data_IF_878458762677
#
_entry.id   IF_878458762677
#
_cell.length_a   1.000
_cell.length_b   1.000
_cell.length_c   1.000
_cell.angle_alpha   90.00
_cell.angle_beta   90.00
_cell.angle_gamma   90.00
#
_symmetry.space_group_name_H-M   'P 1'
#
loop_
_entity.id
_entity.type
_entity.pdbx_description
1 polymer ?
#
# COMPACT_ATOMS: atom_id res chain seq x y z
N UNK A 1 -13.98 4.74 -27.33
CA UNK A 1 -13.52 4.27 -25.64
C UNK A 1 -14.26 3.62 -25.13
N UNK A 2 -14.16 2.60 -24.17
CA UNK A 2 -15.08 1.45 -23.49
C UNK A 2 -15.70 2.60 -22.09
N UNK A 3 -16.38 2.05 -21.61
CA UNK A 3 -17.11 2.07 -20.31
C UNK A 3 -16.28 2.70 -19.35
N UNK A 4 -15.56 1.66 -18.91
CA UNK A 4 -14.32 1.88 -17.76
C UNK A 4 -14.00 2.87 -17.98
N UNK A 5 -13.06 3.24 -18.92
CA UNK A 5 -12.29 4.28 -19.66
C UNK A 5 -12.65 5.62 -19.48
N UNK A 6 -13.73 5.52 -20.22
CA UNK A 6 -14.69 7.06 -19.51
C UNK A 6 -14.77 7.38 -17.88
N UNK A 7 -15.53 6.17 -17.31
CA UNK A 7 -15.79 6.52 -15.72
C UNK A 7 -14.62 6.70 -14.87
N UNK A 8 -13.27 6.09 -15.64
CA UNK A 8 -12.08 6.43 -14.57
C UNK A 8 -12.03 7.35 -13.64
N UNK A 9 -11.75 7.96 -12.59
CA UNK A 9 -11.54 8.85 -11.76
C UNK A 9 -10.06 9.33 -12.13
N UNK A 10 -9.87 10.14 -12.22
CA UNK A 10 -8.35 10.56 -11.95
C UNK A 10 -7.61 11.06 -10.38
N UNK A 11 -6.78 10.73 -10.51
CA UNK A 11 -6.09 10.50 -9.21
C UNK A 11 -5.68 12.05 -8.96
N UNK A 12 -6.26 13.10 -8.39
CA UNK A 12 -5.62 13.56 -8.19
C UNK A 12 -5.06 14.61 -7.16
N UNK A 13 -4.38 13.85 -6.35
CA UNK A 13 -3.43 13.80 -5.49
C UNK A 13 -2.04 14.52 -6.66
N UNK A 14 -1.81 13.58 -7.85
CA UNK A 14 -0.44 14.09 -8.58
C UNK A 14 -0.93 15.90 -9.18
N UNK A 15 -1.88 16.08 -9.03
CA UNK A 15 -2.17 17.28 -9.88
C UNK A 15 -0.96 18.33 -9.05
N UNK A 16 -1.39 18.61 -7.82
CA UNK A 16 0.18 19.16 -6.60
C UNK A 16 1.07 18.74 -6.75
N UNK A 17 1.20 17.62 -7.16
CA UNK A 17 3.19 17.15 -7.39
C UNK A 17 3.36 18.10 -8.81
N UNK A 18 2.79 17.73 -9.50
CA UNK A 18 3.02 18.38 -10.78
C UNK A 18 2.89 20.08 -11.15
N UNK A 19 2.30 20.69 -10.03
CA UNK A 19 2.24 22.14 -9.77
C UNK A 19 3.18 22.30 -9.29
N UNK A 20 3.98 21.59 -8.45
CA UNK A 20 4.92 21.84 -7.32
C UNK A 20 6.54 21.98 -8.04
N UNK A 21 6.49 20.75 -9.11
CA UNK A 21 7.17 20.49 -10.45
C UNK A 21 7.53 21.84 -11.04
N UNK A 22 6.64 22.43 -11.48
CA UNK A 22 6.41 23.31 -12.14
C UNK A 22 7.24 24.37 -11.61
N UNK A 23 6.89 24.98 -10.30
CA UNK A 23 7.41 26.19 -9.90
C UNK A 23 8.99 25.99 -9.11
N UNK A 24 9.00 24.67 -9.07
CA UNK A 24 10.31 24.39 -8.84
C UNK A 24 11.74 24.99 -9.74
N UNK A 25 11.12 23.92 -10.86
CA UNK A 25 11.51 24.18 -12.77
C UNK A 25 11.77 25.66 -13.13
N UNK A 26 10.74 26.80 -12.05
CA UNK A 26 10.63 27.87 -12.07
C UNK A 26 11.70 28.60 -11.65
N UNK A 27 12.55 27.99 -10.32
CA UNK A 27 13.26 28.48 -9.36
C UNK A 27 12.61 28.75 -7.83
N UNK A 28 11.36 28.44 -7.56
CA UNK A 28 11.03 28.92 -6.25
C UNK A 28 10.40 27.38 -5.20
N UNK A 29 11.15 27.88 -4.42
CA UNK A 29 11.63 27.06 -3.69
C UNK A 29 9.77 26.29 -3.01
N UNK A 30 10.04 25.00 -3.43
CA UNK A 30 8.41 24.29 -2.81
C UNK A 30 9.04 22.78 -1.68
N UNK A 31 8.28 23.00 -0.94
CA UNK A 31 8.21 22.03 0.42
C UNK A 31 7.22 20.46 -0.36
N UNK A 32 8.11 19.97 -0.64
CA UNK A 32 6.70 18.73 -1.24
C UNK A 32 6.51 17.52 -0.32
N UNK A 33 5.40 17.89 0.14
CA UNK A 33 4.61 16.82 0.92
C UNK A 33 3.51 16.44 0.23
N UNK A 34 3.06 16.13 -0.65
CA UNK A 34 1.51 15.83 -1.79
C UNK A 34 1.63 14.72 -1.87
N UNK A 35 3.07 14.12 -2.11
CA UNK A 35 3.27 12.44 -2.96
C UNK A 35 3.66 11.53 -2.27
N UNK A 36 2.86 10.26 -1.87
CA UNK A 36 3.29 8.87 -0.90
C UNK A 36 4.52 8.54 -1.64
N UNK A 37 5.91 9.07 -1.40
CA UNK A 37 7.29 8.34 -2.13
C UNK A 37 8.11 9.00 -0.59
N UNK A 38 8.62 8.11 -0.74
CA UNK A 38 9.89 8.14 0.73
C UNK A 38 10.97 9.13 -0.73
N UNK A 39 11.51 9.98 -0.06
CA UNK A 39 12.65 10.28 -0.48
C UNK A 39 14.11 9.72 -0.73
N UNK A 40 14.02 8.65 -0.16
CA UNK A 40 15.32 7.70 -0.03
C UNK A 40 14.99 6.37 -1.02
N UNK A 41 16.31 6.80 -1.64
CA UNK A 41 16.25 5.58 -2.88
C UNK A 41 16.55 4.10 -2.11
N UNK A 42 16.68 3.42 -3.38
CA UNK A 42 17.10 1.85 -2.92
C UNK A 42 18.72 1.54 -2.43
N UNK A 43 18.84 0.89 -1.40
CA UNK A 43 19.90 0.55 -0.80
C UNK A 43 21.30 0.70 -1.18
N UNK A 44 22.16 1.20 -1.27
CA UNK A 44 23.47 0.89 -2.31
C UNK A 44 24.30 -0.18 -2.64
N UNK A 45 23.55 -1.55 -2.11
CA UNK A 45 23.68 -3.35 -1.99
C UNK A 45 23.13 -3.10 -3.93
N UNK A 46 21.46 -2.90 -3.37
CA UNK A 46 20.79 -3.03 -4.44
C UNK A 46 20.78 -2.23 -6.05
N UNK A 47 21.23 -1.22 -5.53
CA UNK A 47 21.63 -0.69 -6.78
C UNK A 47 23.06 -0.88 -7.32
N UNK A 48 24.06 -1.38 -6.82
CA UNK A 48 25.22 -2.26 -7.39
C UNK A 48 25.04 -2.89 -8.18
N UNK A 49 23.71 -4.30 -7.27
CA UNK A 49 23.50 -5.32 -7.84
C UNK A 49 22.79 -5.15 -9.14
N UNK A 50 21.85 -4.19 -9.27
CA UNK A 50 21.12 -3.39 -10.50
C UNK A 50 22.31 -3.54 -11.46
N UNK A 51 23.36 -2.42 -11.16
CA UNK A 51 24.09 -2.68 -12.31
C UNK A 51 24.76 -3.52 -12.89
N UNK A 52 25.30 -4.65 -12.27
CA UNK A 52 25.66 -5.92 -12.74
C UNK A 52 24.81 -6.47 -13.22
N UNK A 53 23.47 -6.38 -13.35
CA UNK A 53 22.36 -6.84 -14.66
C UNK A 53 22.61 -6.25 -15.91
N UNK A 54 23.42 -5.06 -16.47
CA UNK A 54 23.42 -4.55 -17.79
C UNK A 54 24.73 -4.69 -17.70
N UNK A 55 25.36 -5.81 -18.02
CA UNK A 55 26.78 -6.51 -18.24
C UNK A 55 26.54 -7.24 -20.22
N UNK A 56 25.65 -6.68 -20.39
CA UNK A 56 25.57 -7.19 -21.60
C UNK A 56 24.74 -8.64 -21.90
N UNK A 57 24.75 -9.64 -20.65
CA UNK A 57 24.19 -10.60 -20.73
C UNK A 57 22.61 -10.68 -20.84
N UNK A 58 22.19 -12.07 -21.61
CA UNK A 58 20.81 -11.88 -22.03
C UNK A 58 20.05 -11.90 -20.31
N UNK A 59 19.12 -11.29 -20.93
CA UNK A 59 17.56 -10.97 -19.57
C UNK A 59 16.34 -11.90 -20.03
N UNK A 60 16.59 -13.11 -19.87
CA UNK A 60 14.97 -13.96 -20.21
C UNK A 60 14.04 -13.65 -18.89
N UNK A 61 12.95 -13.71 -19.68
CA UNK A 61 11.92 -13.81 -18.85
C UNK A 61 11.60 -15.06 -17.59
N UNK A 62 11.22 -14.38 -16.40
CA UNK A 62 11.57 -15.23 -15.22
C UNK A 62 9.91 -16.31 -15.50
N UNK A 63 9.42 -17.26 -14.47
CA UNK A 63 8.18 -17.46 -14.37
C UNK A 63 7.45 -16.56 -13.51
N UNK A 64 6.23 -16.17 -13.89
CA UNK A 64 5.33 -15.47 -14.00
C UNK A 64 4.81 -14.88 -12.64
N UNK A 65 4.84 -16.39 -11.48
CA UNK A 65 5.34 -15.85 -9.93
C UNK A 65 6.48 -15.68 -9.64
N UNK A 66 7.63 -15.05 -10.43
CA UNK A 66 8.56 -14.89 -10.29
C UNK A 66 10.12 -15.74 -9.69
N UNK A 67 11.24 -14.82 -9.62
CA UNK A 67 11.87 -16.07 -9.20
C UNK A 67 12.03 -16.87 -8.15
N UNK A 68 12.21 -17.98 -7.97
CA UNK A 68 12.14 -19.00 -6.77
C UNK A 68 12.88 -18.28 -5.73
N UNK A 69 14.65 -18.04 -5.88
CA UNK A 69 15.67 -17.04 -5.29
C UNK A 69 14.72 -16.20 -4.16
N UNK A 70 14.52 -15.34 -5.28
CA UNK A 70 13.59 -14.04 -4.98
C UNK A 70 12.28 -14.36 -3.88
N UNK A 71 10.85 -15.16 -4.17
CA UNK A 71 10.10 -16.01 -3.65
C UNK A 71 11.04 -16.58 -1.95
N UNK A 72 12.07 -17.47 -2.14
CA UNK A 72 12.48 -18.17 -0.65
C UNK A 72 12.97 -16.81 0.22
N UNK A 73 13.89 -15.43 -0.39
CA UNK A 73 14.38 -14.34 0.08
C UNK A 73 12.97 -13.99 0.83
N UNK A 74 12.12 -13.56 0.38
CA UNK A 74 10.86 -12.74 0.68
C UNK A 74 9.83 -14.04 1.71
N UNK A 75 9.91 -15.16 1.65
CA UNK A 75 9.51 -16.05 2.59
C UNK A 75 10.54 -16.12 3.83
N UNK A 76 11.62 -16.09 3.74
CA UNK A 76 12.65 -15.63 4.77
C UNK A 76 12.75 -14.62 6.27
N UNK A 77 12.00 -13.47 5.11
CA UNK A 77 11.96 -11.93 5.46
C UNK A 77 10.70 -12.03 6.36
N UNK A 78 9.71 -12.90 6.38
CA UNK A 78 8.41 -12.80 6.85
C UNK A 78 8.82 -13.72 8.07
N UNK A 79 9.88 -15.14 7.97
CA UNK A 79 9.97 -15.60 9.04
C UNK A 79 11.05 -15.10 10.28
N UNK A 80 11.74 -14.16 9.62
CA UNK A 80 12.91 -13.57 10.76
C UNK A 80 12.57 -12.04 11.00
N UNK A 81 11.50 -11.41 10.52
CA UNK A 81 10.73 -10.20 11.04
C UNK A 81 9.76 -10.41 11.40
N UNK A 82 8.50 -11.16 11.19
CA UNK A 82 7.41 -11.39 11.49
C UNK A 82 6.92 -12.59 12.14
N UNK A 83 7.90 -13.49 12.25
CA UNK A 83 7.71 -15.09 13.15
C UNK A 83 6.82 -15.77 12.24
N UNK A 84 7.10 -15.49 10.87
CA UNK A 84 5.55 -16.66 10.08
C UNK A 84 6.29 -17.33 8.82
N UNK A 85 5.84 -18.60 9.36
CA UNK A 85 6.85 -19.63 7.81
C UNK A 85 5.84 -19.92 7.14
N UNK A 86 6.26 -19.25 5.81
CA UNK A 86 5.34 -19.03 4.40
C UNK A 86 6.48 -19.72 3.60
N UNK A 87 5.17 -20.67 2.76
CA UNK A 87 5.95 -21.63 1.62
C UNK A 87 6.43 -20.22 0.70
N UNK A 88 7.20 -20.82 -0.03
CA UNK A 88 7.65 -19.73 -1.46
C UNK A 88 6.49 -20.09 -2.08
N UNK A 89 6.06 -20.82 -2.64
CA UNK A 89 4.92 -21.41 -3.43
C UNK A 89 4.23 -20.20 -3.47
N UNK A 90 3.73 -19.78 -2.19
CA UNK A 90 2.45 -18.79 -1.96
C UNK A 90 2.76 -17.48 -2.51
N UNK A 91 4.14 -17.46 -2.85
CA UNK A 91 4.18 -15.89 -3.19
C UNK A 91 4.34 -15.95 -4.48
N UNK A 92 3.45 -15.02 -4.89
CA UNK A 92 3.45 -14.36 -6.63
C UNK A 92 4.49 -13.14 -6.72
N UNK A 93 5.82 -12.62 -6.87
CA UNK A 93 6.48 -11.40 -7.09
C UNK A 93 6.09 -10.57 -8.69
N UNK A 94 5.42 -9.57 -8.68
CA UNK A 94 4.43 -8.95 -9.65
C UNK A 94 4.99 -7.64 -9.48
N UNK A 95 4.94 -6.69 -10.83
CA UNK A 95 5.38 -5.17 -11.24
C UNK A 95 4.58 -4.32 -10.33
N UNK A 96 5.30 -4.29 -9.00
CA UNK A 96 4.76 -3.51 -7.60
C UNK A 96 3.59 -4.07 -7.32
N UNK A 97 3.05 -2.78 -5.78
CA UNK A 97 2.22 -3.65 -5.13
C UNK A 97 0.97 -3.26 -5.98
N UNK A 98 0.65 -2.52 -6.66
CA UNK A 98 -0.41 -2.22 -7.84
C UNK A 98 -0.87 -3.42 -8.57
N UNK A 99 0.57 -3.99 -9.40
CA UNK A 99 -0.46 -5.26 -9.62
C UNK A 99 -0.41 -6.83 -8.51
N UNK A 100 -0.03 -6.23 -7.43
CA UNK A 100 -0.77 -7.87 -6.48
C UNK A 100 -1.97 -7.21 -6.58
N UNK A 101 -2.48 -6.03 -5.89
CA UNK A 101 -3.25 -5.41 -5.90
C UNK A 101 -4.45 -5.54 -7.02
N UNK A 102 -3.85 -6.04 -8.34
CA UNK A 102 -5.27 -5.95 -9.38
C UNK A 102 -5.34 -7.50 -9.99
N UNK A 103 -4.17 -8.24 -9.69
CA UNK A 103 -3.97 -9.82 -9.44
C UNK A 103 -4.89 -10.34 -9.25
N UNK A 104 -5.49 -9.62 -7.33
CA UNK A 104 -5.40 -10.12 -5.94
C UNK A 104 -7.57 -10.02 -6.39
N UNK A 105 -7.37 -8.84 -7.13
CA UNK A 105 -9.00 -8.19 -7.28
C UNK A 105 -9.24 -8.67 -8.49
N UNK A 106 -8.51 -9.53 -9.56
CA UNK A 106 -8.61 -10.43 -10.57
C UNK A 106 -9.26 -11.89 -10.40
N UNK A 107 -8.68 -11.99 -9.13
CA UNK A 107 -9.03 -13.44 -8.62
C UNK A 107 -10.34 -13.38 -7.84
N UNK A 108 -10.60 -12.56 -7.58
CA UNK A 108 -11.62 -12.71 -6.71
C UNK A 108 -13.08 -12.05 -6.34
N UNK A 109 -13.09 -11.16 -7.72
CA UNK A 109 -14.38 -9.95 -7.99
C UNK A 109 -15.15 -10.42 -9.57
N UNK A 110 -15.86 -10.71 -9.64
CA UNK A 110 -16.87 -10.93 -10.81
C UNK A 110 -18.18 -9.59 -10.81
N UNK A 111 -18.24 -9.01 -12.19
CA UNK A 111 -19.34 -8.01 -12.37
C UNK A 111 -20.15 -8.10 -11.86
N UNK A 112 -20.75 -7.53 -11.15
CA UNK A 112 -21.86 -7.35 -10.34
C UNK A 112 -21.41 -7.79 -8.72
N UNK A 113 -20.46 -7.94 -8.47
CA UNK A 113 -20.24 -8.73 -7.22
C UNK A 113 -19.77 -7.10 -5.97
N UNK A 114 -19.91 -7.33 -5.13
CA UNK A 114 -19.55 -5.99 -3.90
C UNK A 114 -18.27 -6.46 -2.60
N UNK A 115 -17.63 -5.11 -3.32
CA UNK A 115 -16.40 -5.45 -2.44
C UNK A 115 -16.21 -4.16 -1.35
N UNK A 116 -16.30 -4.68 -0.03
CA UNK A 116 -16.40 -3.92 1.03
C UNK A 116 -14.82 -3.00 1.21
N UNK A 117 -15.17 -1.50 1.02
CA UNK A 117 -13.74 -0.95 1.18
C UNK A 117 -13.97 0.73 2.32
N UNK A 118 -12.95 1.13 3.14
CA UNK A 118 -13.30 1.74 4.07
C UNK A 118 -13.07 2.87 3.40
N UNK A 119 -13.78 4.07 3.94
CA UNK A 119 -13.44 5.41 3.47
C UNK A 119 -13.54 6.41 4.90
N UNK A 120 -12.28 6.94 4.47
CA UNK A 120 -11.20 6.91 3.59
C UNK A 120 -10.36 6.00 3.15
N UNK A 121 -9.80 6.08 2.17
CA UNK A 121 -9.14 4.58 1.73
C UNK A 121 -8.22 4.74 0.55
N UNK A 122 -6.90 4.21 0.20
CA UNK A 122 -6.15 4.65 -0.99
C UNK A 122 -7.14 4.32 -2.63
N UNK A 123 -7.65 5.57 -3.32
CA UNK A 123 -8.25 5.27 -4.26
C UNK A 123 -8.08 4.55 -5.42
N UNK A 124 -6.89 3.97 -5.22
CA UNK A 124 -6.65 2.81 -6.46
C UNK A 124 -7.57 1.65 -5.88
N UNK A 125 -7.66 1.42 -4.52
CA UNK A 125 -8.37 0.22 -4.45
C UNK A 125 -9.90 0.35 -5.04
N UNK A 126 -10.79 1.38 -5.29
CA UNK A 126 -12.08 1.40 -5.75
C UNK A 126 -11.77 1.76 -7.26
N UNK A 127 -10.98 1.81 -7.94
CA UNK A 127 -10.53 2.11 -9.42
C UNK A 127 -10.67 0.58 -9.45
N UNK A 128 -10.15 -0.38 -8.58
CA UNK A 128 -9.54 -1.61 -9.51
C UNK A 128 -10.81 -2.50 -9.37
N UNK A 129 -11.39 -2.78 -8.42
CA UNK A 129 -13.10 -3.28 -8.37
C UNK A 129 -14.14 -2.66 -9.29
N UNK A 130 -13.78 -1.62 -10.16
CA UNK A 130 -14.60 -0.71 -10.65
C UNK A 130 -14.12 -1.15 -12.19
N UNK A 131 -13.18 -1.59 -12.59
CA UNK A 131 -12.09 -1.97 -13.79
C UNK A 131 -12.78 -3.31 -14.23
N UNK A 132 -13.08 -4.38 -12.37
CA UNK A 132 -13.64 -5.23 -12.90
C UNK A 132 -15.17 -5.60 -12.93
N UNK A 133 -15.98 -4.52 -13.05
CA UNK A 133 -17.11 -4.50 -13.33
C UNK A 133 -18.03 -4.67 -11.71
N UNK A 134 -17.29 -4.51 -10.72
CA UNK A 134 -17.62 -5.10 -9.25
C UNK A 134 -18.09 -3.49 -8.67
N UNK A 135 -18.67 -3.48 -7.73
CA UNK A 135 -19.22 -2.33 -6.96
C UNK A 135 -18.78 -2.12 -5.61
N UNK A 136 -18.19 -1.04 -5.83
CA UNK A 136 -17.69 -0.72 -4.32
C UNK A 136 -18.21 -0.24 -3.12
N UNK A 137 -18.68 -1.04 -2.04
CA UNK A 137 -19.03 -0.86 -0.87
C UNK A 137 -18.13 0.33 0.45
N UNK A 138 -18.52 1.49 0.12
CA UNK A 138 -17.82 2.60 0.60
C UNK A 138 -18.51 2.48 2.07
N UNK A 139 -17.94 2.32 2.97
CA UNK A 139 -17.74 2.13 4.47
C UNK A 139 -17.36 2.91 5.06
N UNK A 140 -17.94 4.08 5.40
CA UNK A 140 -17.48 5.59 6.39
C UNK A 140 -17.01 5.12 7.75
N UNK A 141 -16.07 5.60 7.57
CA UNK A 141 -15.05 5.33 9.13
C UNK A 141 -14.86 6.53 9.84
N UNK A 142 -14.04 6.69 11.24
CA UNK A 142 -13.97 8.46 11.66
C UNK A 142 -12.99 7.37 12.34
N UNK A 143 -12.39 8.70 13.37
CA UNK A 143 -11.38 8.47 14.44
C UNK A 143 -12.00 7.43 15.13
N UNK A 144 -13.24 7.22 15.58
CA UNK A 144 -13.61 6.30 16.93
C UNK A 144 -13.03 4.84 16.26
N UNK A 145 -12.91 4.95 15.11
CA UNK A 145 -12.31 3.13 14.41
C UNK A 145 -10.99 3.87 14.31
N UNK A 146 -10.02 4.65 14.56
CA UNK A 146 -8.96 4.86 13.74
C UNK A 146 -8.93 4.95 12.76
N UNK A 147 -10.08 5.18 11.79
CA UNK A 147 -10.52 5.33 10.46
C UNK A 147 -10.02 3.92 9.48
N UNK A 148 -10.65 2.74 10.52
CA UNK A 148 -10.36 1.27 10.10
C UNK A 148 -11.94 0.93 9.96
N UNK A 149 -12.15 -0.43 9.12
CA UNK A 149 -13.40 -0.96 9.40
C UNK A 149 -13.42 -1.98 10.72
N UNK A 150 -14.49 -2.21 11.28
CA UNK A 150 -14.67 -2.89 12.45
C UNK A 150 -15.86 -4.08 11.34
N UNK A 151 -15.92 -5.56 12.35
CA UNK A 151 -16.53 -6.10 12.18
C UNK A 151 -18.47 -5.64 12.26
N UNK A 152 -18.89 -4.93 13.39
CA UNK A 152 -19.90 -4.48 13.37
C UNK A 152 -20.16 -3.91 11.98
N UNK A 153 -19.03 -2.58 11.38
CA UNK A 153 -19.52 -1.90 9.94
C UNK A 153 -19.95 -2.72 9.14
N UNK A 154 -18.66 -3.92 8.73
CA UNK A 154 -18.59 -4.70 8.03
C UNK A 154 -20.25 -4.89 7.68
N UNK A 155 -20.56 -5.88 8.80
CA UNK A 155 -21.86 -6.48 9.12
C UNK A 155 -22.91 -5.83 8.94
N UNK A 156 -22.87 -4.34 8.77
CA UNK A 156 -24.38 -3.23 8.38
C UNK A 156 -24.06 -3.03 7.09
N UNK A 157 -22.75 -3.01 6.28
CA UNK A 157 -22.48 -2.91 4.97
C UNK A 157 -22.97 -3.79 4.19
N UNK A 158 -22.46 -5.04 5.07
CA UNK A 158 -22.87 -6.47 3.65
C UNK A 158 -24.20 -6.66 2.95
N UNK A 159 -23.82 -7.12 1.62
CA UNK A 159 -25.19 -7.78 1.26
C UNK A 159 -25.19 -8.89 0.94
N UNK A 160 -26.05 -9.28 -0.02
CA UNK A 160 -26.45 -10.89 -0.67
C UNK A 160 -24.80 -11.20 -1.48
N UNK A 161 -24.47 -9.80 -1.92
CA UNK A 161 -23.07 -10.21 -3.08
C UNK A 161 -21.90 -9.57 -2.96
N UNK A 162 -21.94 -9.77 -1.39
CA UNK A 162 -20.31 -9.38 -0.80
C UNK A 162 -19.21 -10.26 -0.55
N UNK A 163 -18.09 -9.93 -1.96
CA UNK A 163 -17.52 -11.12 -2.16
C UNK A 163 -16.21 -10.85 -1.71
N UNK A 164 -15.81 -9.94 -1.28
CA UNK A 164 -14.09 -9.25 -0.95
C UNK A 164 -14.73 -8.04 0.42
N UNK A 165 -13.45 -8.30 1.42
CA UNK A 165 -12.98 -7.04 2.41
C UNK A 165 -11.84 -6.74 2.20
N UNK A 166 -11.51 -5.38 1.69
CA UNK A 166 -10.79 -5.02 1.19
C UNK A 166 -9.67 -4.22 2.35
N UNK A 167 -8.51 -4.91 3.13
CA UNK A 167 -8.19 -3.83 4.08
C UNK A 167 -6.83 -2.90 3.84
N UNK A 168 -6.76 -1.64 4.13
CA UNK A 168 -5.17 -1.19 3.94
C UNK A 168 -4.61 -0.70 5.12
N UNK A 169 -3.41 -1.92 5.86
CA UNK A 169 -2.82 -1.33 7.22
C UNK A 169 -1.57 -1.33 6.93
N UNK A 170 -0.62 -0.39 7.34
CA UNK A 170 -0.90 0.73 7.68
C UNK A 170 -1.38 1.58 6.42
N UNK A 171 -2.27 2.23 6.81
CA UNK A 171 -3.69 3.06 5.65
C UNK A 171 -2.86 4.03 5.41
N UNK A 172 -3.16 4.13 4.02
CA UNK A 172 -3.16 5.47 3.09
C UNK A 172 -4.55 5.74 3.16
N UNK A 173 -4.72 7.05 3.43
CA UNK A 173 -3.75 8.16 4.24
C UNK A 173 -3.94 8.57 4.86
N UNK A 174 -4.27 8.05 6.12
CA UNK A 174 -4.44 8.25 7.26
C UNK A 174 -2.94 8.04 8.31
N UNK A 175 -2.31 7.06 7.99
CA UNK A 175 -0.96 6.77 8.55
C UNK A 175 -1.64 5.52 9.93
N UNK A 176 -2.87 5.48 10.11
CA UNK A 176 -2.89 4.82 11.32
C UNK A 176 -3.08 2.99 10.76
N UNK A 177 -2.83 2.43 11.69
CA UNK A 177 -2.72 0.70 11.81
C UNK A 177 -3.67 0.19 13.00
N UNK A 178 -4.26 -0.74 12.30
CA UNK A 178 -5.98 -1.23 12.75
C UNK A 178 -5.05 -2.76 13.94
N UNK A 179 -6.05 -2.43 14.55
CA UNK A 179 -5.78 -3.10 15.95
C UNK A 179 -5.51 -4.54 15.49
N UNK A 180 -4.71 -5.26 16.49
CA UNK A 180 -4.49 -6.84 15.43
C UNK A 180 -6.27 -7.55 15.60
N UNK A 181 -6.66 -7.67 16.93
CA UNK A 181 -7.93 -8.47 17.34
C UNK A 181 -9.06 -7.59 16.53
N UNK A 182 -9.23 -6.20 15.98
CA UNK A 182 -10.35 -5.88 15.13
C UNK A 182 -10.07 -6.67 13.85
N UNK A 183 -8.85 -6.39 13.53
CA UNK A 183 -8.50 -7.16 11.90
C UNK A 183 -8.94 -8.59 11.99
N UNK A 184 -8.65 -9.28 12.86
CA UNK A 184 -9.00 -10.75 13.27
C UNK A 184 -10.36 -10.89 13.50
N UNK A 185 -11.01 -10.10 13.83
CA UNK A 185 -12.71 -10.09 13.88
C UNK A 185 -13.25 -9.80 12.55
N UNK A 186 -12.81 -8.92 11.57
CA UNK A 186 -13.01 -8.71 10.23
C UNK A 186 -12.85 -10.03 9.55
N UNK A 187 -11.58 -10.25 9.77
CA UNK A 187 -11.17 -11.48 8.98
C UNK A 187 -12.09 -12.81 9.31
N UNK A 188 -12.43 -13.31 10.44
CA UNK A 188 -13.33 -14.04 10.70
C UNK A 188 -15.19 -13.84 10.31
N UNK A 189 -15.28 -12.49 10.45
CA UNK A 189 -16.09 -12.10 10.09
C UNK A 189 -16.64 -12.42 8.36
N UNK A 190 -15.74 -12.02 7.71
CA UNK A 190 -16.11 -12.49 6.53
C UNK A 190 -15.33 -13.59 5.87
N UNK A 191 -14.58 -14.52 6.51
CA UNK A 191 -14.07 -16.01 6.24
C UNK A 191 -15.65 -17.06 6.40
N UNK A 192 -16.27 -16.65 7.48
CA UNK A 192 -17.93 -17.07 8.02
C UNK A 192 -18.57 -17.38 6.90
N UNK A 193 -18.88 -15.90 6.10
CA UNK A 193 -19.34 -15.40 4.86
C UNK A 193 -19.14 -15.88 3.59
N UNK A 194 -17.84 -16.77 3.42
CA UNK A 194 -16.99 -17.20 2.45
C UNK A 194 -16.66 -15.48 1.51
N UNK A 195 -16.37 -14.45 2.12
CA UNK A 195 -15.86 -13.69 1.30
C UNK A 195 -13.80 -13.45 1.46
N UNK A 196 -13.62 -13.53 0.65
CA UNK A 196 -12.04 -12.89 -0.23
C UNK A 196 -11.46 -11.77 0.96
N UNK A 197 -10.36 -11.91 1.99
CA UNK A 197 -10.18 -10.98 2.43
C UNK A 197 -8.24 -10.45 1.60
N UNK A 198 -8.88 -9.50 1.16
CA UNK A 198 -7.52 -8.91 0.76
C UNK A 198 -6.77 -7.79 1.12
N UNK A 199 -5.62 -7.85 1.67
CA UNK A 199 -4.64 -6.62 2.91
C UNK A 199 -3.68 -6.37 1.83
N UNK A 200 -3.73 -5.11 2.45
CA UNK A 200 -2.39 -3.75 1.70
C UNK A 200 -1.70 -3.73 2.69
N UNK A 201 -0.61 -4.48 3.02
CA UNK A 201 0.40 -4.58 3.74
C UNK A 201 1.74 -3.74 3.36
N UNK A 202 1.65 -2.68 2.50
CA UNK A 202 2.58 -2.10 1.85
C UNK A 202 3.46 -1.17 2.77
N UNK A 203 2.91 -0.92 3.92
CA UNK A 203 3.49 -0.20 4.75
C UNK A 203 3.68 -0.65 6.29
N UNK A 204 3.72 -2.14 6.27
CA UNK A 204 3.61 -3.06 7.67
C UNK A 204 5.35 -3.20 8.00
N UNK A 205 5.96 -2.78 7.19
CA UNK A 205 7.04 -2.44 7.65
C UNK A 205 7.78 -1.13 7.78
N UNK A 206 6.73 0.00 8.14
CA UNK A 206 7.01 1.71 8.47
C UNK A 206 6.00 1.43 9.29
N UNK A 207 5.45 0.53 10.42
CA UNK A 207 4.56 1.03 10.87
C UNK A 207 5.56 0.89 12.64
N UNK A 208 5.17 1.43 13.58
CA UNK A 208 5.50 1.85 14.70
C UNK A 208 5.96 0.55 15.29
N UNK A 209 6.74 0.11 16.21
CA UNK A 209 6.59 -0.91 16.80
C UNK A 209 5.91 -1.16 18.04
N UNK A 210 5.83 -2.37 18.34
CA UNK A 210 4.35 -2.33 19.66
C UNK A 210 4.82 -1.75 20.70
N UNK A 211 4.53 -1.78 22.20
CA UNK A 211 4.63 -1.25 23.25
C UNK A 211 6.15 -2.26 24.04
N UNK A 212 5.94 -3.37 23.91
CA UNK A 212 6.99 -4.34 24.01
C UNK A 212 8.18 -4.49 22.83
N UNK A 213 8.17 -3.65 21.67
CA UNK A 213 8.85 -3.49 21.12
C UNK A 213 9.13 -4.41 19.92
N UNK A 214 8.08 -5.52 19.85
CA UNK A 214 7.99 -6.11 18.74
C UNK A 214 7.54 -5.52 17.18
N UNK A 215 7.27 -6.19 16.63
CA UNK A 215 7.07 -5.47 14.77
C UNK A 215 5.22 -5.73 15.01
N UNK A 216 4.94 -4.80 13.85
CA UNK A 216 3.10 -4.76 14.04
C UNK A 216 2.87 -6.60 13.45
N UNK A 217 2.28 -7.17 13.86
CA UNK A 217 1.66 -8.35 13.12
C UNK A 217 0.98 -8.34 11.67
N UNK A 218 1.45 -9.25 10.46
CA UNK A 218 1.11 -9.30 9.84
C UNK A 218 -0.59 -9.72 9.38
N UNK A 219 -1.64 -9.53 9.04
CA UNK A 219 -3.09 -10.40 8.53
C UNK A 219 -2.98 -12.46 8.78
N UNK A 220 -1.77 -12.46 8.02
CA UNK A 220 -0.88 -13.91 7.95
C UNK A 220 -0.94 -14.73 9.42
N UNK A 221 -1.10 -13.81 10.47
CA UNK A 221 -0.89 -13.88 12.01
C UNK A 221 -1.92 -14.75 12.61
N UNK A 222 -3.13 -14.21 12.16
CA UNK A 222 -4.65 -14.58 12.11
C UNK A 222 -5.58 -15.18 11.46
N UNK A 223 -4.94 -15.17 9.83
CA UNK A 223 -5.99 -15.35 8.69
C UNK A 223 -5.35 -16.03 7.86
N UNK A 224 -4.55 -17.09 8.00
CA UNK A 224 -3.36 -17.49 6.94
C UNK A 224 -3.76 -17.84 5.53
N UNK A 225 -4.90 -17.93 5.02
CA UNK A 225 -6.26 -17.77 3.89
C UNK A 225 -6.28 -16.02 3.49
N UNK A 226 -6.00 -15.19 3.82
CA UNK A 226 -6.01 -14.22 3.28
C UNK A 226 -4.78 -13.49 2.15
N UNK A 227 -5.37 -13.05 1.34
CA UNK A 227 -4.15 -12.42 0.46
C UNK A 227 -3.65 -11.46 0.51
N UNK A 228 -2.11 -11.15 1.03
CA UNK A 228 -1.46 -10.27 1.23
C UNK A 228 -0.80 -9.34 0.06
N UNK A 229 -1.20 -7.98 -0.40
CA UNK A 229 -0.74 -7.53 -1.09
C UNK A 229 0.92 -6.33 -0.32
N UNK A 230 2.10 -6.89 -1.26
CA UNK A 230 2.85 -6.06 -0.28
C UNK A 230 3.68 -5.39 -1.56
N UNK A 231 5.01 -4.32 -1.37
CA UNK A 231 5.74 -3.65 -2.49
C UNK A 231 7.07 -3.96 -1.81
N UNK A 232 8.02 -3.13 -2.75
CA UNK A 232 9.21 -3.15 -2.38
C UNK A 232 9.31 -1.61 -2.30
N UNK A 233 8.72 -0.91 -2.50
CA UNK A 233 8.28 0.38 -2.84
C UNK A 233 8.29 1.50 -1.26
N UNK A 234 8.33 1.34 -0.58
CA UNK A 234 8.08 2.06 0.31
C UNK A 234 9.08 1.59 1.55
N UNK A 235 9.44 0.89 2.15
CA UNK A 235 10.59 0.08 3.52
C UNK A 235 12.03 -0.12 2.49
N UNK A 236 11.80 -0.70 1.48
CA UNK A 236 12.95 -0.53 0.77
C UNK A 236 13.49 0.01 -0.26
N UNK A 237 12.34 1.01 -0.61
CA UNK A 237 12.41 2.86 -1.20
C UNK A 237 12.85 2.59 -2.67
N UNK A 238 12.41 1.21 -3.13
CA UNK A 238 12.41 1.10 -4.54
C UNK A 238 11.32 1.21 -5.40
N UNK A 239 10.47 2.70 -5.14
CA UNK A 239 9.32 3.10 -5.60
C UNK A 239 9.13 2.94 -7.56
N UNK A 240 10.41 3.98 -8.04
CA UNK A 240 9.99 3.51 -9.53
C UNK A 240 10.83 2.29 -10.23
N UNK A 241 11.14 1.07 -9.46
CA UNK A 241 11.67 0.17 -9.82
C UNK A 241 10.52 -0.74 -9.88
N UNK A 242 9.03 -0.29 -9.31
CA UNK A 242 7.90 -1.49 -9.56
C UNK A 242 8.00 -2.93 -9.46
N UNK A 243 8.39 -3.24 -8.27
CA UNK A 243 8.84 -4.47 -7.26
C UNK A 243 7.50 -4.72 -6.56
N UNK A 244 7.27 -5.56 -6.71
CA UNK A 244 5.72 -5.87 -5.33
C UNK A 244 5.81 -7.33 -4.99
N UNK A 245 4.77 -8.15 -4.10
CA UNK A 245 4.36 -9.47 -4.17
C UNK A 245 3.50 -9.71 -3.48
N UNK A 246 2.32 -10.74 -3.65
CA UNK A 246 1.15 -11.50 -3.30
C UNK A 246 1.87 -12.51 -2.28
N UNK A 247 0.91 -12.59 -1.22
CA UNK A 247 1.05 -13.83 -1.14
C UNK A 247 0.12 -14.51 -0.62
N UNK A 248 -0.29 -15.64 -1.12
CA UNK A 248 -1.75 -15.98 -1.88
C UNK A 248 -1.91 -17.32 -0.40
N UNK A 249 -3.34 -17.61 -0.36
CA UNK A 249 -3.81 -18.93 -0.01
C UNK A 249 -2.98 -20.30 -0.37
N UNK A 250 -3.00 -21.36 0.52
CA UNK A 250 -2.56 -22.53 0.28
C UNK A 250 -3.57 -23.00 -0.19
N UNK A 251 -3.59 -22.92 -1.64
CA UNK A 251 -5.33 -23.68 -2.19
C UNK A 251 -4.29 -23.89 -3.60
N UNK A 252 -4.05 -24.61 -4.21
CA UNK A 252 -3.90 -25.22 -5.51
C UNK A 252 -4.28 -24.60 -6.67
N UNK A 253 -5.95 -24.66 -6.31
CA UNK A 253 -6.28 -23.79 -7.62
C UNK A 253 -6.31 -22.40 -7.76
N UNK A 254 -5.95 -21.66 -6.47
CA UNK A 254 -5.87 -20.42 -6.24
C UNK A 254 -4.38 -19.79 -7.09
N UNK A 255 -3.49 -20.87 -6.87
CA UNK A 255 -2.05 -20.69 -7.41
C UNK A 255 -2.00 -20.65 -8.68
N UNK A 256 -2.59 -21.46 -9.05
CA UNK A 256 -2.60 -21.91 -10.57
C UNK A 256 -3.41 -20.69 -11.80
N UNK A 257 -4.47 -20.22 -11.38
CA UNK A 257 -5.07 -19.51 -11.69
C UNK A 257 -4.44 -17.80 -11.47
N UNK A 258 -3.44 -17.50 -10.26
CA UNK A 258 -2.64 -16.45 -10.61
C UNK A 258 -1.52 -16.25 -11.29
N UNK A 259 -1.35 -17.65 -11.66
CA UNK A 259 -0.01 -17.62 -12.37
C UNK A 259 -0.48 -17.57 -13.80
N UNK A 260 -1.15 -18.17 -13.87
CA UNK A 260 -2.34 -17.65 -15.37
C UNK A 260 -2.48 -16.26 -15.61
N UNK A 261 -3.06 -15.64 -14.69
CA UNK A 261 -3.47 -14.07 -15.34
C UNK A 261 -1.89 -13.64 -14.83
N UNK A 262 -1.29 -14.03 -14.43
CA UNK A 262 0.55 -13.15 -14.07
C UNK A 262 0.91 -13.13 -15.32
N UNK A 263 1.00 -14.44 -15.91
CA UNK A 263 1.67 -15.22 -17.47
C UNK A 263 1.16 -13.84 -18.24
N UNK A 264 -0.90 -14.19 -18.68
CA UNK A 264 -1.56 -13.29 -19.41
C UNK A 264 -1.46 -12.01 -19.39
N UNK A 265 -1.23 -11.27 -18.05
CA UNK A 265 -1.25 -9.88 -17.78
C UNK A 265 0.28 -8.98 -18.32
N UNK A 266 1.15 -9.57 -17.97
CA UNK A 266 2.30 -9.20 -18.02
C UNK A 266 3.35 -10.14 -18.55
N UNK A 267 3.36 -11.71 -18.14
CA UNK A 267 4.47 -12.72 -18.93
C UNK A 267 4.90 -12.64 -16.83
N UNK A 268 6.00 -11.79 -16.81
CA UNK A 268 6.46 -11.99 -15.12
C UNK A 268 6.93 -10.62 -14.74
N UNK A 269 7.43 -10.05 -13.32
CA UNK A 269 7.75 -8.88 -13.13
C UNK A 269 9.18 -8.60 -13.69
N UNK A 270 9.70 -7.37 -13.69
CA UNK A 270 10.83 -7.00 -14.53
C UNK A 270 12.19 -7.67 -14.24
N UNK A 271 12.83 -8.81 -15.09
CA UNK A 271 13.58 -9.72 -14.33
C UNK A 271 14.77 -9.05 -13.99
N UNK A 272 15.63 -7.74 -14.05
CA UNK A 272 16.90 -7.59 -13.62
C UNK A 272 16.07 -6.96 -12.43
N UNK A 273 15.01 -6.03 -12.03
CA UNK A 273 14.84 -5.84 -10.84
C UNK A 273 14.68 -6.89 -9.65
N UNK A 274 14.32 -8.09 -10.23
CA UNK A 274 14.37 -8.98 -9.04
C UNK A 274 15.43 -9.61 -8.57
N UNK A 275 16.36 -9.62 -9.64
CA UNK A 275 17.70 -10.02 -9.26
C UNK A 275 18.64 -9.52 -8.19
N UNK A 276 18.36 -7.43 -8.73
CA UNK A 276 18.70 -6.86 -8.00
C UNK A 276 17.81 -6.88 -6.33
N UNK A 277 16.53 -6.85 -5.96
CA UNK A 277 15.79 -7.45 -4.93
C UNK A 277 16.34 -7.73 -3.76
N UNK A 278 16.94 -8.97 -4.29
CA UNK A 278 17.68 -10.13 -3.65
C UNK A 278 18.36 -8.97 -2.58
N UNK A 279 19.55 -8.00 -2.86
CA UNK A 279 20.25 -7.65 -2.29
C UNK A 279 19.54 -6.71 -1.36
N UNK A 280 18.41 -6.40 -0.91
CA UNK A 280 17.22 -5.78 0.03
C UNK A 280 17.26 -6.74 1.04
N UNK A 281 17.66 -7.78 1.11
CA UNK A 281 17.27 -9.08 2.93
C UNK A 281 18.79 -9.20 3.06
N UNK A 282 19.79 -8.35 2.30
CA UNK A 282 21.02 -8.66 3.11
C UNK A 282 21.33 -7.51 4.49
N UNK A 283 21.90 -8.02 5.39
CA UNK A 283 21.85 -7.08 6.76
C UNK A 283 22.19 -5.69 6.71
N UNK A 284 23.12 -5.35 6.16
CA UNK A 284 23.60 -4.07 5.22
C UNK A 284 22.17 -3.65 4.79
N UNK A 285 21.38 -3.76 3.94
CA UNK A 285 20.30 -3.33 3.42
C UNK A 285 19.18 -3.27 4.24
N UNK A 286 18.67 -4.25 5.08
CA UNK A 286 17.60 -3.74 6.11
C UNK A 286 18.27 -2.99 7.35
N UNK A 287 19.35 -2.76 7.85
CA UNK A 287 19.89 -1.71 8.86
C UNK A 287 19.41 -0.69 8.57
N UNK A 288 20.11 -0.01 6.95
CA UNK A 288 19.91 1.15 6.26
C UNK A 288 18.35 1.24 6.37
N UNK A 289 17.34 0.56 5.63
CA UNK A 289 15.81 0.56 5.78
C UNK A 289 15.61 0.81 7.29
N UNK A 290 16.07 0.13 7.89
CA UNK A 290 15.33 0.77 9.45
C UNK A 290 16.04 2.06 9.86
N UNK A 291 17.05 2.71 9.61
CA UNK A 291 17.97 3.59 9.95
C UNK A 291 16.68 5.13 9.24
N UNK A 292 16.41 4.61 7.98
CA UNK A 292 15.73 5.48 7.22
C UNK A 292 13.94 5.39 7.81
N UNK A 293 13.65 4.38 8.17
CA UNK A 293 12.39 4.35 8.66
C UNK A 293 12.41 5.32 10.11
N UNK A 294 12.91 4.92 11.14
CA UNK A 294 13.71 5.74 12.40
C UNK A 294 13.33 7.77 11.95
N UNK A 295 14.73 8.06 10.76
CA UNK A 295 14.37 9.07 10.18
C UNK A 295 12.72 9.93 9.90
N UNK A 296 11.92 8.89 9.37
CA UNK A 296 10.83 9.27 8.89
C UNK A 296 9.61 9.03 10.53
N UNK A 297 10.25 8.28 11.49
CA UNK A 297 9.40 8.65 12.37
C UNK A 297 9.67 9.68 13.08
N UNK A 298 10.99 10.21 13.34
CA UNK A 298 11.33 11.84 13.82
C UNK A 298 10.54 12.50 13.04
N UNK A 299 10.35 12.42 11.83
CA UNK A 299 9.82 13.91 10.40
C UNK A 299 8.58 14.11 11.02
N UNK A 300 7.68 12.27 11.41
CA UNK A 300 6.52 12.93 11.41
C UNK A 300 5.89 13.41 12.44
N UNK A 301 6.62 12.95 13.66
CA UNK A 301 6.77 14.02 14.98
C UNK A 301 6.87 15.68 15.02
N UNK A 302 7.89 16.04 13.94
CA UNK A 302 8.16 17.36 13.32
C UNK A 302 6.47 17.82 13.17
N UNK A 303 5.87 16.99 12.24
CA UNK A 303 4.80 17.54 11.46
C UNK A 303 3.46 17.57 12.38
N UNK A 304 3.40 16.47 12.89
CA UNK A 304 2.58 16.38 14.02
C UNK A 304 2.13 17.62 15.07
N UNK A 305 3.42 18.10 15.57
CA UNK A 305 3.92 19.10 16.64
C UNK A 305 3.70 20.51 15.69
N UNK A 306 3.98 20.57 14.59
CA UNK A 306 3.83 21.63 13.74
C UNK A 306 2.29 21.73 13.40
N UNK A 307 1.65 21.04 13.18
CA UNK A 307 0.19 20.97 12.82
C UNK A 307 -0.61 21.28 14.00
N UNK A 308 -0.11 20.66 15.32
CA UNK A 308 -1.35 21.29 16.63
C UNK A 308 -0.60 22.87 17.15
N UNK A 309 0.67 23.24 16.45
CA UNK A 309 1.10 24.72 16.86
C UNK A 309 -0.32 25.53 16.21
N UNK A 310 -0.26 25.26 14.89
CA UNK A 310 -0.99 26.29 13.86
C UNK A 310 -2.63 25.99 14.13
N UNK A 311 -2.95 25.01 15.34
CA UNK A 311 -4.46 25.01 15.50
C UNK A 311 -5.11 23.73 14.84
N UNK A 312 -4.41 22.93 13.58
CA UNK A 312 -4.72 22.20 13.04
C UNK A 312 -4.51 20.38 13.35
N UNK A 313 -4.48 20.33 14.42
CA UNK A 313 -4.34 19.02 14.93
C UNK A 313 -4.60 17.70 14.21
N UNK A 314 -4.05 16.26 14.11
CA UNK A 314 -4.14 15.18 13.69
C UNK A 314 -5.43 14.85 14.54
N UNK A 315 -6.96 14.12 13.99
CA UNK A 315 -7.55 14.05 15.21
C UNK A 315 -7.25 12.54 15.70
N UNK A 316 -6.74 11.87 14.62
CA UNK A 316 -5.73 10.30 15.10
C UNK A 316 -4.82 10.54 14.87
N UNK A 317 -4.22 10.19 16.14
CA UNK A 317 -1.84 10.17 15.82
C UNK A 317 -1.54 8.77 14.81
N UNK A 318 -0.96 8.92 13.79
CA UNK A 318 -0.84 7.42 13.06
C UNK A 318 0.44 7.15 13.61
N UNK A 319 0.46 5.71 13.39
CA UNK A 319 1.71 4.62 14.04
C UNK A 319 1.62 3.98 12.76
N UNK A 320 1.60 4.44 11.84
CA UNK A 320 2.72 3.44 10.50
C UNK A 320 2.80 4.48 9.36
N UNK A 321 3.48 4.12 8.07
CA UNK A 321 3.42 5.02 7.35
C UNK A 321 4.14 5.90 7.56
N UNK A 322 4.23 7.37 6.37
CA UNK A 322 4.30 8.20 6.61
C UNK A 322 3.55 9.63 6.33
N UNK A 323 2.05 9.26 6.66
CA UNK A 323 1.02 9.90 6.30
C UNK A 323 0.80 11.10 7.77
N UNK A 324 0.04 12.16 7.60
CA UNK A 324 -0.37 12.79 8.26
C UNK A 324 -1.51 13.48 7.79
N UNK A 325 -2.86 12.66 8.12
CA UNK A 325 -4.45 13.41 7.89
C UNK A 325 -4.85 14.28 9.37
N UNK A 326 -5.51 14.94 8.59
CA UNK A 326 -5.53 16.42 9.38
C UNK A 326 -6.86 17.20 8.85
N UNK A 327 -7.74 17.65 10.24
CA UNK A 327 -9.08 18.32 9.55
C UNK A 327 -8.75 19.52 9.57
N UNK A 328 -8.94 20.15 8.37
CA UNK A 328 -9.08 21.70 8.01
C UNK A 328 -10.19 22.47 8.06
N UNK A 329 -11.65 21.91 8.83
CA UNK A 329 -12.84 22.60 8.51
C UNK A 329 -12.82 24.27 9.37
N UNK A 330 -11.55 24.59 10.36
CA UNK A 330 -11.64 25.51 11.07
C UNK A 330 -11.01 26.27 10.40
N UNK A 331 -10.66 26.22 9.50
CA UNK A 331 -9.75 27.20 8.17
C UNK A 331 -10.99 27.67 7.68
N UNK A 332 -12.35 27.23 7.43
CA UNK A 332 -13.60 27.35 6.12
C UNK A 332 -13.37 27.61 4.94
N UNK A 333 -12.18 26.74 4.93
CA UNK A 333 -11.91 26.18 3.30
C UNK A 333 -12.57 24.52 3.23
N UNK A 334 -12.68 24.71 2.33
CA UNK A 334 -12.68 23.01 1.28
C UNK A 334 -10.99 23.13 1.13
N UNK A 335 -11.16 21.52 1.21
CA UNK A 335 -9.65 20.51 1.10
C UNK A 335 -8.59 21.21 -0.62
N UNK A 336 -9.43 21.02 -1.19
CA UNK A 336 -9.08 21.59 -2.56
C UNK A 336 -8.60 23.11 -2.48
N UNK A 337 -9.35 24.22 -2.32
CA UNK A 337 -8.90 25.85 -1.84
C UNK A 337 -7.92 25.20 -1.18
N UNK A 338 -7.74 24.82 0.10
CA UNK A 338 -6.29 25.08 1.28
C UNK A 338 -5.45 24.70 0.61
N UNK A 339 -5.38 23.54 -0.39
CA UNK A 339 -3.86 22.79 -0.92
C UNK A 339 -3.71 23.71 -1.98
N UNK A 340 -4.76 23.93 -2.78
CA UNK A 340 -4.09 25.15 -3.86
C UNK A 340 -3.51 26.65 -2.76
N UNK A 341 -4.12 27.01 -1.78
CA UNK A 341 -3.72 28.25 -1.39
C UNK A 341 -2.06 27.96 -0.68
N UNK A 342 -2.30 26.72 0.17
CA UNK A 342 -0.74 25.95 0.70
C UNK A 342 0.27 26.41 -0.51
N UNK A 343 0.37 25.74 -1.52
CA UNK A 343 0.91 26.18 -2.56
C UNK A 343 1.52 27.18 -3.39
N UNK A 344 0.34 28.06 -3.46
CA UNK A 344 1.11 29.54 -3.67
C UNK A 344 1.10 30.31 -2.86
N UNK A 345 0.49 30.65 -1.82
CA UNK A 345 1.18 31.48 -0.99
C UNK A 345 1.91 30.66 0.54
N UNK A 346 1.99 29.37 0.43
CA UNK A 346 3.54 29.15 1.44
C UNK A 346 4.53 28.49 0.79
N UNK A 347 4.09 28.25 -0.54
CA UNK A 347 5.27 26.76 -1.39
C UNK A 347 5.15 25.53 -0.19
N UNK A 348 3.89 25.05 -0.02
CA UNK A 348 4.11 23.78 0.56
C UNK A 348 2.95 22.79 -0.80
N UNK A 349 3.43 21.84 -0.90
CA UNK A 349 2.22 20.89 -1.81
C UNK A 349 1.60 19.87 -0.49
N UNK A 350 0.39 19.77 -0.79
CA UNK A 350 -0.62 19.29 0.15
C UNK A 350 -1.14 18.56 -1.16
N UNK A 351 -2.10 17.10 -0.19
CA UNK A 351 -2.91 16.18 -1.21
C UNK A 351 -4.18 16.36 -0.28
N UNK A 352 -5.63 16.93 -1.10
CA UNK A 352 -6.57 17.57 -0.61
C UNK A 352 -7.42 15.77 -0.38
N UNK A 353 -7.82 15.99 1.02
CA UNK A 353 -8.69 14.30 1.37
C UNK A 353 -9.50 13.75 0.51
N UNK A 354 -10.25 14.33 0.05
CA UNK A 354 -11.65 14.32 -0.98
C UNK A 354 -11.13 13.07 -1.98
N UNK A 355 -9.88 13.22 -2.44
CA UNK A 355 -9.29 12.02 -3.26
C UNK A 355 -9.39 10.49 -2.45
N UNK A 356 -9.45 10.56 -1.47
CA UNK A 356 -9.48 9.44 -0.28
C UNK A 356 -10.40 8.58 0.25
N UNK A 357 -11.83 9.31 0.06
CA UNK A 357 -13.22 9.53 0.60
C UNK A 357 -14.30 10.84 0.21
#
# INVERSE_FOLDING_TARGET
>A
MSRRAREANPFRAMVFGEQADKMIAQGTSVIKLSLGEPDFGAPPAVRDAMREQYDGRALPYTAAMGLPELRQAIADFYRERHDLDIDPKRICVTAGGSAALLLATALTVDPGDDVIVADPSYPCNRELVRSFEGRVIDVPTSAATRFHLTADLCSQYWTSKTKAVMITSPSNPTGTTIDFNVLDEVCKLAASRGAWRIVDETYLDLADREPDGTEVKSVLACDPDAIVCNSFSKFFGMTGWRLGWAILPDEPTVLEAVDDLATNYYLCAHTPTQHAALACFTPESLAECEARRQELLARRRIVIDGLKRIGLPVEVEPNGAFYAYFDISRTGLDAWTFCERALDEAHVALTPGRDFG
#
